data_IF_998620607482
#
_entry.id   IF_998620607482
#
_cell.length_a   1.000
_cell.length_b   1.000
_cell.length_c   1.000
_cell.angle_alpha   90.00
_cell.angle_beta   90.00
_cell.angle_gamma   90.00
#
_symmetry.space_group_name_H-M   'P 1'
#
loop_
_entity.id
_entity.type
_entity.pdbx_description
1 polymer ?
#
# COMPACT_ATOMS: atom_id res chain seq x y z
N UNK A 1 7.32 -27.91 -36.26
CA UNK A 1 8.67 -29.05 -36.13
C UNK A 1 9.05 -28.93 -35.08
N UNK A 2 9.73 -29.75 -34.23
CA UNK A 2 9.86 -30.05 -32.97
C UNK A 2 11.04 -29.42 -32.28
N UNK A 3 11.20 -28.96 -30.71
CA UNK A 3 12.36 -28.31 -29.95
C UNK A 3 12.91 -30.03 -29.41
N UNK A 4 13.97 -30.08 -29.41
CA UNK A 4 14.88 -31.16 -29.05
C UNK A 4 14.44 -31.88 -27.47
N UNK A 5 14.54 -33.26 -27.30
CA UNK A 5 13.88 -33.99 -26.05
C UNK A 5 15.07 -34.01 -25.13
N UNK A 6 14.08 -34.29 -23.65
CA UNK A 6 14.34 -34.37 -22.49
C UNK A 6 15.54 -34.76 -21.91
N UNK A 7 16.03 -34.24 -20.85
CA UNK A 7 16.71 -35.11 -19.67
C UNK A 7 16.67 -35.66 -18.58
N UNK A 8 16.42 -37.20 -19.24
CA UNK A 8 16.29 -37.99 -17.66
C UNK A 8 16.98 -37.65 -16.63
N UNK A 9 16.33 -38.08 -15.24
CA UNK A 9 17.06 -38.22 -14.34
C UNK A 9 16.67 -38.92 -13.24
N UNK A 10 15.63 -40.28 -13.54
CA UNK A 10 15.74 -40.92 -12.31
C UNK A 10 16.60 -40.78 -11.74
N UNK A 11 17.33 -40.54 -10.04
CA UNK A 11 17.36 -41.05 -9.34
C UNK A 11 16.25 -42.22 -8.25
N UNK A 12 16.67 -43.50 -8.36
CA UNK A 12 16.14 -44.48 -7.30
C UNK A 12 16.94 -44.28 -6.34
N UNK A 13 16.55 -43.96 -5.27
CA UNK A 13 16.90 -44.55 -4.00
C UNK A 13 15.47 -45.31 -2.92
N UNK A 14 15.74 -45.88 -2.33
CA UNK A 14 14.64 -46.86 -1.88
C UNK A 14 14.92 -46.76 -0.41
N UNK A 15 13.76 -46.62 0.16
CA UNK A 15 13.30 -47.03 1.59
C UNK A 15 14.80 -47.12 2.76
N UNK A 16 13.94 -45.79 3.53
CA UNK A 16 14.24 -46.00 4.84
C UNK A 16 12.90 -45.90 5.88
N UNK A 17 12.56 -46.81 6.67
CA UNK A 17 11.14 -46.16 7.66
C UNK A 17 11.34 -44.84 9.15
N UNK A 18 10.73 -44.53 9.56
CA UNK A 18 10.63 -44.25 11.14
C UNK A 18 10.66 -42.63 11.36
N UNK A 19 8.92 -41.95 11.73
CA UNK A 19 8.45 -41.71 12.73
C UNK A 19 8.49 -40.45 12.74
N UNK A 20 7.14 -39.29 13.12
CA UNK A 20 7.17 -38.40 12.99
C UNK A 20 7.45 -37.00 13.59
N UNK A 21 8.34 -36.09 13.16
CA UNK A 21 8.79 -35.35 13.66
C UNK A 21 7.73 -34.09 13.30
N UNK A 22 6.79 -33.38 13.64
CA UNK A 22 6.98 -31.68 14.03
C UNK A 22 5.68 -31.35 13.38
N UNK A 23 4.26 -31.28 14.25
CA UNK A 23 3.34 -30.12 14.31
C UNK A 23 3.34 -28.83 13.84
N UNK A 24 5.12 -28.38 13.66
CA UNK A 24 5.11 -26.93 13.57
C UNK A 24 4.97 -26.64 11.76
N UNK A 25 5.37 -27.07 10.99
CA UNK A 25 5.65 -26.52 9.85
C UNK A 25 4.48 -26.58 8.84
N UNK A 26 3.31 -26.93 9.19
CA UNK A 26 1.77 -26.64 8.46
C UNK A 26 1.10 -25.46 9.12
N UNK A 27 1.43 -24.28 9.77
CA UNK A 27 1.30 -23.38 10.05
C UNK A 27 1.45 -22.21 9.12
N UNK A 28 2.80 -22.15 8.94
CA UNK A 28 3.96 -21.49 8.41
C UNK A 28 3.23 -21.69 6.41
N UNK A 29 3.67 -22.83 6.28
CA UNK A 29 3.45 -23.51 4.65
C UNK A 29 2.18 -22.91 4.36
N UNK A 30 1.01 -23.03 5.30
CA UNK A 30 -0.71 -22.71 5.26
C UNK A 30 -0.50 -21.51 4.58
N UNK A 31 -0.11 -20.33 5.71
CA UNK A 31 0.29 -18.76 5.88
C UNK A 31 1.06 -18.61 4.23
N UNK A 32 2.61 -19.05 4.22
CA UNK A 32 2.70 -18.82 2.52
C UNK A 32 2.00 -19.24 0.99
N UNK A 33 1.23 -20.06 1.71
CA UNK A 33 0.62 -20.58 0.52
C UNK A 33 -0.85 -19.42 0.21
N UNK A 34 -1.46 -19.29 1.38
CA UNK A 34 -2.34 -18.13 1.20
C UNK A 34 -1.67 -16.59 0.82
N UNK A 35 -0.61 -16.51 0.88
CA UNK A 35 -0.04 -15.27 0.10
C UNK A 35 0.39 -15.11 -0.81
N UNK A 36 0.56 -16.98 -1.88
CA UNK A 36 1.03 -16.89 -3.06
C UNK A 36 -0.38 -17.29 -3.73
N UNK A 37 -1.58 -17.81 -3.09
CA UNK A 37 -2.57 -17.53 -3.54
C UNK A 37 -3.42 -16.46 -4.64
N UNK A 38 -2.72 -15.40 -4.94
CA UNK A 38 -2.56 -14.84 -5.71
C UNK A 38 -3.03 -15.65 -7.14
N UNK A 39 -4.05 -15.88 -7.75
CA UNK A 39 -4.71 -16.54 -9.04
C UNK A 39 -4.10 -15.90 -9.67
N UNK A 40 -2.62 -16.15 -10.43
CA UNK A 40 -1.31 -15.62 -11.27
C UNK A 40 -0.52 -16.48 -11.24
N UNK A 41 -0.47 -16.98 -12.19
CA UNK A 41 1.02 -18.44 -11.78
C UNK A 41 2.33 -17.69 -12.16
N UNK A 42 3.14 -18.21 -12.02
CA UNK A 42 4.59 -17.74 -11.97
C UNK A 42 4.47 -17.27 -13.30
N UNK A 43 4.10 -17.54 -14.35
CA UNK A 43 3.62 -17.34 -15.77
C UNK A 43 3.04 -15.73 -15.99
N UNK A 44 2.63 -15.42 -14.89
CA UNK A 44 1.72 -14.16 -15.51
C UNK A 44 -0.31 -14.49 -15.78
N UNK A 45 -0.80 -13.34 -16.00
CA UNK A 45 -2.58 -13.79 -16.32
C UNK A 45 -2.01 -14.28 -18.07
N UNK A 46 -3.00 -15.10 -18.51
CA UNK A 46 -3.27 -14.77 -20.28
C UNK A 46 -3.94 -13.35 -20.97
N UNK A 47 -3.54 -13.30 -21.56
CA UNK A 47 -4.04 -12.01 -22.20
C UNK A 47 -6.17 -11.81 -22.34
N UNK A 48 -6.40 -13.09 -22.06
CA UNK A 48 -7.76 -13.39 -22.04
C UNK A 48 -8.24 -12.92 -20.53
N UNK A 49 -7.55 -13.31 -19.40
CA UNK A 49 -7.76 -13.22 -18.30
C UNK A 49 -7.68 -11.72 -17.52
N UNK A 50 -6.39 -10.90 -18.62
CA UNK A 50 -6.02 -9.86 -18.09
C UNK A 50 -7.25 -8.63 -18.68
N UNK A 51 -7.86 -9.37 -20.00
CA UNK A 51 -9.14 -8.42 -20.43
C UNK A 51 -10.22 -8.86 -19.59
N UNK A 52 -10.22 -9.92 -19.26
CA UNK A 52 -11.69 -9.66 -18.14
C UNK A 52 -11.57 -9.12 -16.95
N UNK A 53 -10.60 -9.17 -16.11
CA UNK A 53 -10.23 -8.67 -15.32
C UNK A 53 -10.30 -7.09 -15.87
N UNK A 54 -9.33 -6.71 -16.76
CA UNK A 54 -9.95 -5.11 -17.40
C UNK A 54 -11.13 -4.56 -17.29
N UNK A 55 -12.23 -4.97 -18.01
CA UNK A 55 -13.80 -5.44 -18.04
C UNK A 55 -14.71 -5.10 -16.75
N UNK A 56 -14.10 -5.64 -15.96
CA UNK A 56 -14.28 -6.10 -14.57
C UNK A 56 -14.27 -4.64 -13.64
N UNK A 57 -12.52 -4.45 -13.33
CA UNK A 57 -12.45 -3.15 -12.44
C UNK A 57 -12.16 -2.02 -13.18
N UNK A 58 -11.89 -1.98 -14.76
CA UNK A 58 -11.69 -0.99 -15.57
C UNK A 58 -10.16 -0.84 -14.97
N UNK A 59 -9.99 0.84 -15.48
CA UNK A 59 -8.50 1.32 -15.22
C UNK A 59 -7.93 1.06 -13.83
N UNK A 60 -6.92 0.63 -13.49
CA UNK A 60 -6.68 0.56 -11.68
C UNK A 60 -5.74 2.13 -11.50
N UNK A 61 -6.79 3.33 -11.83
CA UNK A 61 -6.55 4.80 -11.76
C UNK A 61 -7.23 5.31 -10.75
N UNK A 62 -6.81 6.26 -9.44
CA UNK A 62 -7.48 6.87 -8.91
C UNK A 62 -8.40 8.19 -8.82
N UNK A 63 -9.12 8.48 -9.38
CA UNK A 63 -9.82 9.49 -9.56
C UNK A 63 -9.40 10.72 -8.81
N UNK A 64 -9.29 12.13 -9.61
CA UNK A 64 -9.28 13.00 -9.43
C UNK A 64 -10.32 13.65 -8.77
N UNK A 65 -9.66 13.81 -7.20
CA UNK A 65 -10.75 14.42 -6.70
C UNK A 65 -10.43 16.10 -6.36
N UNK A 66 -11.24 17.02 -6.96
CA UNK A 66 -10.98 18.12 -6.90
C UNK A 66 -10.62 18.61 -5.81
N UNK A 67 -9.97 19.59 -4.94
CA UNK A 67 -9.81 19.59 -3.95
C UNK A 67 -11.07 20.92 -3.43
N UNK A 68 -12.09 20.59 -2.52
CA UNK A 68 -12.93 21.75 -2.30
C UNK A 68 -12.21 22.56 -1.79
N UNK A 69 -12.95 24.25 -1.79
CA UNK A 69 -12.30 25.27 -1.34
C UNK A 69 -12.69 25.44 0.10
N UNK A 70 -12.56 24.42 0.43
CA UNK A 70 -13.20 24.04 2.28
C UNK A 70 -11.28 24.11 2.72
N UNK A 71 -10.27 23.60 1.74
CA UNK A 71 -9.00 23.31 2.71
C UNK A 71 -8.26 24.74 2.70
N UNK A 72 -8.90 25.52 1.49
CA UNK A 72 -8.10 27.28 1.10
C UNK A 72 -8.94 27.67 2.26
N UNK A 73 -10.02 27.98 2.59
CA UNK A 73 -10.92 28.59 3.49
C UNK A 73 -10.17 27.97 5.30
N UNK A 74 -9.55 26.79 5.32
CA UNK A 74 -9.22 26.96 6.64
C UNK A 74 -8.03 27.49 6.46
N UNK A 75 -7.12 27.38 5.56
CA UNK A 75 -5.42 28.22 5.03
C UNK A 75 -5.56 29.60 5.92
N UNK A 76 -6.59 30.13 5.20
CA UNK A 76 -6.86 31.44 5.18
C UNK A 76 -7.48 31.84 6.74
N UNK A 77 -8.11 30.38 7.26
CA UNK A 77 -8.71 31.34 8.51
C UNK A 77 -7.27 31.17 9.67
N UNK A 78 -6.84 30.16 9.46
CA UNK A 78 -5.46 29.71 10.07
C UNK A 78 -4.68 30.82 10.12
N UNK A 79 -4.30 31.36 8.92
CA UNK A 79 -3.59 32.87 8.96
C UNK A 79 -4.26 34.00 9.39
N UNK A 80 -5.34 33.93 9.29
CA UNK A 80 -6.10 35.44 9.91
C UNK A 80 -6.11 35.36 11.49
N UNK A 81 -6.23 34.10 12.10
CA UNK A 81 -6.15 33.97 13.11
C UNK A 81 -4.89 34.47 14.01
N UNK A 82 -3.49 34.44 13.36
CA UNK A 82 -2.30 34.52 13.95
C UNK A 82 -1.98 35.77 13.75
N UNK A 83 -2.63 36.57 12.45
CA UNK A 83 -2.51 37.93 12.14
C UNK A 83 -3.25 38.88 13.17
N UNK A 84 -4.14 38.79 13.66
CA UNK A 84 -5.08 39.28 14.62
C UNK A 84 -4.86 39.11 16.40
N UNK A 85 -3.77 37.72 16.33
CA UNK A 85 -3.15 37.57 17.65
C UNK A 85 -1.69 39.13 17.63
N UNK A 86 -1.26 38.82 16.44
CA UNK A 86 0.29 39.61 16.04
C UNK A 86 -0.67 41.21 16.76
N UNK A 87 -1.42 41.14 15.61
CA UNK A 87 -2.10 42.87 16.19
C UNK A 87 -2.49 43.25 17.37
N UNK A 88 -3.37 42.16 18.06
CA UNK A 88 -3.94 42.39 20.04
C UNK A 88 -2.35 42.46 20.42
N UNK A 89 -1.34 41.82 20.29
CA UNK A 89 -0.16 41.85 21.31
C UNK A 89 0.76 42.87 21.25
N UNK A 90 1.09 43.60 19.54
CA UNK A 90 1.59 45.12 19.87
C UNK A 90 0.18 46.00 20.37
N UNK A 91 -0.73 45.67 20.66
CA UNK A 91 -1.75 46.79 21.30
C UNK A 91 -1.10 47.29 22.77
N UNK A 92 -1.11 45.66 23.16
CA UNK A 92 -0.36 45.45 24.75
C UNK A 92 0.64 46.11 25.05
N UNK A 93 1.95 46.48 23.85
CA UNK A 93 2.90 46.63 24.00
C UNK A 93 2.92 48.29 23.53
N UNK A 94 2.16 48.75 23.17
CA UNK A 94 1.81 49.94 23.26
C UNK A 94 0.97 51.11 24.28
N UNK A 95 0.13 50.00 24.83
CA UNK A 95 -0.30 50.49 26.14
C UNK A 95 0.53 50.74 27.57
N UNK A 96 1.73 49.71 27.32
CA UNK A 96 2.99 49.83 28.62
C UNK A 96 3.89 50.97 28.12
N UNK A 97 3.76 51.25 26.83
CA UNK A 97 5.00 52.30 26.48
C UNK A 97 4.35 54.05 26.83
N UNK A 98 2.82 53.66 26.69
CA UNK A 98 2.34 55.47 27.39
C UNK A 98 2.21 55.60 28.52
N UNK A 99 2.25 53.94 29.65
CA UNK A 99 2.50 54.35 30.93
C UNK A 99 3.84 54.16 31.89
N UNK A 100 4.89 54.49 30.88
CA UNK A 100 6.55 54.34 31.40
C UNK A 100 6.88 55.96 31.11
N UNK A 101 6.32 56.68 31.23
CA UNK A 101 7.32 58.05 30.88
C UNK A 101 6.24 58.93 32.35
#
# INVERSE_FOLDING_TARGET
>A
MCKPPLLDNQATHADEADEPEDLQTASEDSALKHRLDLQTGEDGLSDEEAARRLLQHGRNELPDLRTPNTLTALLLLNGFVGFFEDMRAGDAVAALKVGVF
#
